data_IF_572069092402
#
_entry.id   IF_572069092402
#
_cell.length_a   1.000
_cell.length_b   1.000
_cell.length_c   1.000
_cell.angle_alpha   90.00
_cell.angle_beta   90.00
_cell.angle_gamma   90.00
#
_symmetry.space_group_name_H-M   'P 1'
#
loop_
_entity.id
_entity.type
_entity.pdbx_description
1 polymer ?
#
# COMPACT_ATOMS: atom_id res chain seq x y z
N UNK A 1 15.41 -1.54 -17.77
CA UNK A 1 13.45 -1.81 -17.96
C UNK A 1 13.37 -1.89 -16.62
N UNK A 2 13.36 -1.26 -15.58
CA UNK A 2 12.53 -0.73 -14.13
C UNK A 2 11.66 -1.53 -13.58
N UNK A 3 9.74 -1.12 -14.68
CA UNK A 3 9.21 -1.52 -14.61
C UNK A 3 8.79 -2.78 -14.48
N UNK A 4 9.78 -4.08 -14.18
CA UNK A 4 9.22 -5.42 -14.17
C UNK A 4 9.89 -5.98 -12.71
N UNK A 5 10.31 -5.20 -11.96
CA UNK A 5 10.82 -6.03 -10.81
C UNK A 5 9.74 -6.00 -10.21
N UNK A 6 9.48 -7.34 -9.37
CA UNK A 6 8.30 -7.67 -8.59
C UNK A 6 9.15 -7.62 -7.33
N UNK A 7 9.37 -6.83 -6.95
CA UNK A 7 10.53 -6.04 -5.34
C UNK A 7 9.16 -5.99 -4.60
N UNK A 8 8.69 -6.76 -4.03
CA UNK A 8 7.48 -6.58 -3.14
C UNK A 8 8.54 -6.14 -1.74
N UNK A 9 7.54 -5.50 -0.98
CA UNK A 9 8.10 -4.62 0.05
C UNK A 9 8.51 -5.25 1.38
N UNK A 10 8.87 -5.36 1.89
CA UNK A 10 9.55 -6.50 3.06
C UNK A 10 9.40 -5.74 4.59
N UNK A 11 9.22 -4.46 4.71
CA UNK A 11 8.98 -2.80 5.43
C UNK A 11 8.00 -1.57 4.73
N UNK A 12 7.38 -1.34 6.32
CA UNK A 12 6.72 -0.25 5.89
C UNK A 12 7.05 1.01 4.75
N UNK A 13 8.55 1.09 5.77
CA UNK A 13 9.30 2.49 4.65
C UNK A 13 10.16 1.57 3.70
N UNK A 14 10.40 0.61 2.98
CA UNK A 14 10.71 0.29 2.05
C UNK A 14 9.54 0.19 1.08
N UNK A 15 8.57 0.01 1.88
CA UNK A 15 7.26 0.29 0.77
C UNK A 15 6.61 1.61 0.03
N UNK A 16 7.12 2.56 1.44
CA UNK A 16 6.96 4.19 0.97
C UNK A 16 8.07 4.97 -0.08
N UNK A 17 9.07 3.81 0.34
CA UNK A 17 10.56 4.33 -0.57
C UNK A 17 9.93 4.04 -1.83
N UNK A 18 9.40 2.85 -2.38
CA UNK A 18 9.14 2.50 -3.95
C UNK A 18 7.95 2.73 -4.12
N UNK A 19 6.95 3.28 -3.75
CA UNK A 19 5.59 4.16 -4.01
C UNK A 19 6.64 5.75 -4.34
N UNK A 20 7.02 5.86 -3.72
CA UNK A 20 7.62 7.42 -4.15
C UNK A 20 8.86 7.61 -4.90
N UNK A 21 9.34 6.63 -5.67
CA UNK A 21 9.81 6.23 -6.80
C UNK A 21 9.13 5.97 -7.86
N UNK A 22 8.04 5.20 -7.37
CA UNK A 22 6.79 4.74 -8.64
C UNK A 22 6.23 6.39 -9.01
N UNK A 23 6.01 7.32 -8.17
CA UNK A 23 5.91 8.23 -8.20
C UNK A 23 6.34 9.12 -9.31
N UNK A 24 7.60 9.24 -9.28
CA UNK A 24 8.63 10.12 -10.24
C UNK A 24 8.58 9.24 -11.31
N UNK A 25 8.35 7.92 -11.35
CA UNK A 25 8.21 7.87 -13.02
C UNK A 25 6.75 8.05 -13.60
N UNK A 26 5.93 8.27 -12.67
CA UNK A 26 4.62 8.65 -13.21
C UNK A 26 5.12 10.14 -13.70
N UNK A 27 5.68 11.29 -13.00
CA UNK A 27 6.03 12.28 -13.68
C UNK A 27 6.85 12.48 -14.90
N UNK A 28 7.41 11.56 -15.25
CA UNK A 28 8.09 11.36 -16.44
C UNK A 28 6.94 10.74 -17.06
N UNK A 29 6.27 9.78 -16.74
CA UNK A 29 5.29 9.82 -18.05
C UNK A 29 4.52 10.77 -18.68
N UNK A 30 4.07 11.53 -17.77
CA UNK A 30 3.19 12.19 -17.93
C UNK A 30 3.65 13.87 -18.54
N UNK A 31 5.10 13.69 -18.21
CA UNK A 31 6.11 15.10 -19.03
C UNK A 31 6.21 14.43 -20.68
N UNK A 32 5.92 13.32 -20.39
CA UNK A 32 6.48 12.68 -21.99
C UNK A 32 4.94 12.44 -23.12
N UNK A 33 3.68 12.95 -22.16
CA UNK A 33 2.26 12.76 -22.62
C UNK A 33 2.01 13.79 -23.56
N UNK A 34 2.57 15.11 -23.66
CA UNK A 34 2.56 15.87 -24.93
C UNK A 34 3.32 15.87 -26.06
N UNK A 35 4.38 15.20 -25.87
CA UNK A 35 5.69 14.55 -27.04
C UNK A 35 4.71 13.44 -27.82
N UNK A 36 4.24 12.82 -26.86
CA UNK A 36 4.00 11.26 -27.20
C UNK A 36 2.20 12.11 -28.64
N UNK A 37 1.17 12.55 -27.81
CA UNK A 37 0.26 12.92 -28.55
C UNK A 37 0.61 13.79 -29.92
N UNK A 38 2.12 14.78 -29.51
CA UNK A 38 2.11 15.50 -31.06
C UNK A 38 2.59 14.50 -32.06
N UNK A 39 3.36 13.75 -31.95
CA UNK A 39 4.00 12.18 -32.30
C UNK A 39 3.00 11.78 -33.12
N UNK A 40 1.90 11.49 -32.63
CA UNK A 40 0.89 10.56 -33.11
C UNK A 40 0.37 11.57 -33.97
N UNK A 41 -0.21 12.91 -33.71
CA UNK A 41 -1.13 13.92 -34.33
C UNK A 41 -0.48 13.92 -35.70
N UNK A 42 1.01 14.33 -35.60
CA UNK A 42 1.73 14.59 -36.77
C UNK A 42 1.88 13.40 -37.56
N UNK A 43 1.65 12.04 -37.18
CA UNK A 43 1.78 10.74 -37.89
C UNK A 43 0.72 10.38 -38.76
N UNK A 44 -0.37 10.68 -37.85
CA UNK A 44 -1.66 10.74 -38.76
C UNK A 44 -1.99 11.68 -39.40
N UNK A 45 -1.77 12.93 -39.45
CA UNK A 45 -1.81 13.78 -40.60
C UNK A 45 -1.04 13.57 -41.77
N UNK A 46 0.13 12.67 -41.51
CA UNK A 46 0.79 12.05 -43.01
C UNK A 46 0.27 10.96 -43.45
N UNK A 47 -0.02 10.64 -42.67
CA UNK A 47 -1.66 9.53 -43.76
C UNK A 47 -2.56 9.67 -44.32
N UNK A 48 -3.05 10.67 -43.46
CA UNK A 48 -4.23 11.18 -44.24
C UNK A 48 -4.35 11.47 -45.38
N UNK A 49 -3.03 12.25 -46.19
CA UNK A 49 -3.19 12.75 -47.51
C UNK A 49 -2.77 12.14 -48.53
N UNK A 50 -2.46 10.80 -48.03
CA UNK A 50 -1.34 10.38 -48.88
C UNK A 50 -1.79 9.03 -49.33
N UNK A 51 -1.74 8.61 -50.91
CA UNK A 51 -2.13 7.26 -51.02
C UNK A 51 -2.00 5.83 -50.49
N UNK A 52 -3.13 4.95 -50.24
CA UNK A 52 -2.84 3.83 -49.07
C UNK A 52 -2.27 2.74 -49.44
N UNK A 53 -1.54 3.30 -50.94
CA UNK A 53 -0.98 1.47 -51.40
C UNK A 53 0.71 1.52 -51.37
N UNK A 54 1.03 2.56 -51.03
CA UNK A 54 2.54 3.00 -51.22
C UNK A 54 3.01 2.43 -49.52
N UNK A 55 4.20 1.49 -49.53
CA UNK A 55 4.05 0.40 -48.26
C UNK A 55 4.80 1.28 -47.54
N UNK A 56 5.32 2.60 -47.89
CA UNK A 56 6.11 3.27 -46.70
C UNK A 56 5.01 3.99 -45.65
N UNK A 57 3.71 4.36 -46.20
CA UNK A 57 2.52 4.42 -45.55
C UNK A 57 1.88 3.39 -44.53
N UNK A 58 1.58 2.49 -45.18
CA UNK A 58 1.49 1.05 -44.32
C UNK A 58 2.57 0.91 -42.97
N UNK A 59 3.69 0.88 -43.42
CA UNK A 59 5.19 1.06 -42.20
C UNK A 59 4.55 1.83 -40.80
N UNK A 60 4.79 3.21 -41.96
CA UNK A 60 3.75 4.41 -41.25
C UNK A 60 3.23 4.10 -39.63
N UNK A 61 1.97 2.99 -40.57
CA UNK A 61 0.74 3.07 -39.83
C UNK A 61 1.07 1.91 -38.89
N UNK A 62 1.54 0.55 -39.21
CA UNK A 62 1.83 -0.11 -38.27
C UNK A 62 2.81 0.10 -37.53
N UNK A 63 3.37 1.75 -37.36
CA UNK A 63 4.37 1.89 -36.21
C UNK A 63 3.50 2.78 -35.39
N UNK A 64 2.82 3.50 -35.92
CA UNK A 64 2.04 4.35 -34.87
C UNK A 64 0.96 3.45 -34.39
N UNK A 65 0.48 2.52 -34.85
CA UNK A 65 0.12 1.57 -33.75
C UNK A 65 0.49 0.72 -32.47
N UNK A 66 1.90 1.00 -33.55
CA UNK A 66 2.96 -0.27 -31.58
C UNK A 66 3.11 0.81 -30.83
N UNK A 67 3.09 2.48 -31.34
CA UNK A 67 3.45 3.45 -30.65
C UNK A 67 2.55 3.38 -29.73
N UNK A 68 1.01 3.68 -29.80
CA UNK A 68 -0.11 3.24 -29.29
C UNK A 68 -0.28 2.54 -28.24
N UNK A 69 -0.30 1.06 -28.72
CA UNK A 69 -0.29 -0.09 -28.02
C UNK A 69 1.04 0.02 -26.86
N UNK A 70 2.05 0.82 -27.26
CA UNK A 70 3.18 0.31 -26.56
C UNK A 70 2.44 1.58 -25.27
N UNK A 71 2.08 2.42 -25.76
CA UNK A 71 2.07 4.13 -24.65
C UNK A 71 0.78 3.44 -23.71
N UNK A 72 0.02 2.94 -24.18
CA UNK A 72 -1.31 2.08 -23.78
C UNK A 72 -0.59 1.08 -22.53
N UNK A 73 -0.07 -0.09 -23.25
CA UNK A 73 0.92 -0.96 -22.15
C UNK A 73 1.64 -0.20 -20.74
N UNK A 74 2.38 1.12 -21.27
CA UNK A 74 3.16 0.93 -20.34
C UNK A 74 2.37 1.98 -18.99
N UNK A 75 1.08 2.59 -20.15
CA UNK A 75 0.13 3.23 -18.70
C UNK A 75 -0.48 2.39 -17.70
N UNK A 76 -0.80 1.13 -18.52
CA UNK A 76 -1.39 -0.21 -17.37
C UNK A 76 -0.47 -0.50 -16.68
N UNK A 77 1.05 -1.07 -17.25
CA UNK A 77 1.72 -1.60 -15.65
C UNK A 77 1.98 -0.64 -15.31
N UNK A 78 1.66 0.89 -15.34
CA UNK A 78 2.28 1.82 -13.91
C UNK A 78 1.20 1.52 -13.02
N UNK A 79 -0.24 1.51 -13.41
CA UNK A 79 -1.28 1.60 -12.70
C UNK A 79 -0.83 -0.19 -12.02
N UNK A 80 -0.77 -1.33 -12.42
CA UNK A 80 -0.51 -2.76 -11.66
C UNK A 80 0.10 -2.77 -10.64
N UNK A 81 1.15 -2.42 -11.05
CA UNK A 81 2.45 -1.79 -10.30
C UNK A 81 2.23 -1.11 -9.16
N UNK A 82 1.02 0.26 -9.38
CA UNK A 82 0.65 1.20 -8.13
C UNK A 82 -0.46 0.43 -7.38
N UNK A 83 -1.37 -0.46 -7.78
CA UNK A 83 -1.76 -1.00 -6.90
C UNK A 83 -1.08 -2.30 -6.06
N UNK A 84 -0.76 -2.70 -6.57
CA UNK A 84 0.36 -3.79 -6.08
C UNK A 84 1.43 -3.42 -4.44
N UNK A 85 1.72 -2.13 -5.36
CA UNK A 85 2.98 -1.44 -4.04
C UNK A 85 1.70 -0.55 -3.11
N UNK A 86 0.71 -0.18 -3.13
CA UNK A 86 -0.20 0.13 -2.36
C UNK A 86 -0.68 -0.96 -1.34
N UNK A 87 -1.19 -1.91 -1.88
CA UNK A 87 -1.89 -3.77 -0.98
C UNK A 87 -0.62 -3.72 -0.23
N UNK A 88 0.84 -4.02 -0.82
CA UNK A 88 2.23 -4.31 -0.26
C UNK A 88 2.58 -3.43 0.80
N UNK A 89 2.21 -2.12 1.03
CA UNK A 89 2.17 -1.54 2.07
C UNK A 89 1.32 -1.46 3.00
N UNK A 90 -0.64 -1.08 2.71
CA UNK A 90 -1.35 -1.92 3.09
C UNK A 90 -0.97 -2.91 4.27
N UNK A 91 -0.68 -4.03 3.52
CA UNK A 91 -0.66 -5.03 4.67
C UNK A 91 0.92 -5.13 5.43
N UNK A 92 1.94 -4.19 5.03
CA UNK A 92 2.99 -4.05 6.00
C UNK A 92 2.70 -3.34 7.36
N UNK A 93 1.12 -2.00 7.24
CA UNK A 93 0.80 -1.40 8.19
C UNK A 93 0.15 -2.54 8.84
N UNK A 94 -0.95 -3.16 8.34
CA UNK A 94 -1.49 -4.32 9.25
C UNK A 94 -0.69 -5.40 9.83
N UNK A 95 0.46 -5.84 9.58
CA UNK A 95 1.41 -6.93 10.14
C UNK A 95 2.10 -5.96 11.29
N UNK A 96 2.57 -5.06 11.21
CA UNK A 96 3.30 -4.10 12.47
C UNK A 96 2.07 -3.86 13.03
N UNK A 97 1.01 -3.48 12.94
CA UNK A 97 -0.32 -3.01 13.79
C UNK A 97 -0.70 -4.41 14.68
N UNK A 98 -0.38 -5.44 13.96
CA UNK A 98 -0.96 -6.95 14.68
C UNK A 98 -0.41 -7.18 15.76
N UNK A 99 1.40 -7.06 15.24
CA UNK A 99 2.30 -7.57 16.33
C UNK A 99 1.98 -6.65 17.03
N UNK A 100 1.96 -5.63 16.91
CA UNK A 100 1.85 -4.30 18.20
C UNK A 100 0.64 -4.50 19.17
N UNK A 101 -0.50 -5.35 18.44
CA UNK A 101 -1.44 -5.96 19.17
C UNK A 101 -1.52 -6.87 20.33
N UNK A 102 -0.88 -7.94 19.49
CA UNK A 102 -0.19 -9.17 20.07
C UNK A 102 0.80 -8.49 21.30
N UNK A 103 1.31 -7.89 21.24
CA UNK A 103 2.52 -7.49 22.49
C UNK A 103 1.69 -6.59 23.29
N UNK A 104 0.49 -5.79 23.28
CA UNK A 104 -0.34 -5.18 24.38
C UNK A 104 -0.77 -6.04 25.05
N UNK A 105 -1.71 -7.27 24.19
CA UNK A 105 -2.14 -8.58 24.81
C UNK A 105 -1.59 -9.27 26.00
N UNK A 106 -0.35 -9.68 24.90
CA UNK A 106 0.93 -10.43 26.12
C UNK A 106 0.77 -9.60 27.42
N UNK A 107 1.56 -8.39 27.18
CA UNK A 107 1.41 -7.47 28.95
C UNK A 107 -0.04 -7.85 29.64
N UNK A 108 -0.37 -7.58 28.85
CA UNK A 108 -2.10 -7.71 29.87
C UNK A 108 -2.27 -9.02 30.53
N UNK A 109 -1.83 -9.83 29.52
CA UNK A 109 -2.13 -11.44 30.15
C UNK A 109 -1.37 -11.69 31.58
N UNK A 110 0.12 -11.14 31.43
CA UNK A 110 1.22 -11.12 32.15
C UNK A 110 1.03 -10.36 33.43
N UNK A 111 0.91 -9.55 33.67
CA UNK A 111 -0.15 -8.55 34.45
C UNK A 111 -1.20 -9.06 35.21
N UNK A 112 -2.20 -9.73 34.47
CA UNK A 112 -3.30 -10.57 35.06
C UNK A 112 -3.10 -11.68 35.65
N UNK A 113 -2.04 -12.64 35.42
CA UNK A 113 -1.34 -13.48 35.90
C UNK A 113 -0.59 -13.22 37.19
N UNK A 114 0.29 -12.00 36.95
CA UNK A 114 0.95 -11.91 38.41
C UNK A 114 -0.20 -10.91 39.25
N UNK A 115 -0.97 -10.41 38.92
CA UNK A 115 -2.22 -9.73 40.32
C UNK A 115 -2.79 -11.17 40.54
N UNK A 116 -3.16 -12.33 40.15
CA UNK A 116 -4.11 -13.25 40.73
C UNK A 116 -3.18 -13.86 41.81
N UNK A 117 -1.78 -13.80 41.68
CA UNK A 117 -1.26 -14.43 42.90
C UNK A 117 -0.75 -13.70 43.90
N UNK A 118 -1.19 -12.46 44.33
CA UNK A 118 -1.19 -11.30 45.02
C UNK A 118 -1.84 -11.20 46.55
N UNK A 119 -1.55 -11.90 47.36
CA UNK A 119 -2.58 -11.62 48.50
C UNK A 119 -2.28 -10.23 49.31
N UNK A 120 -3.50 -9.40 49.56
CA UNK A 120 -3.04 -8.25 50.39
C UNK A 120 -2.78 -8.48 51.73
N UNK A 121 -1.77 -7.72 52.64
CA UNK A 121 -1.58 -8.39 54.02
C UNK A 121 -2.09 -7.50 55.16
N UNK A 122 -2.59 -6.20 54.25
CA UNK A 122 -3.00 -5.14 54.92
C UNK A 122 -4.24 -4.32 54.75
N UNK A 123 -4.67 -3.21 55.09
CA UNK A 123 -5.90 -2.56 54.38
C UNK A 123 -5.16 -1.55 53.59
N UNK A 124 -3.91 -0.73 53.35
CA UNK A 124 -3.24 -0.40 52.94
C UNK A 124 -3.07 -0.95 51.64
N UNK A 125 -2.48 -2.18 51.54
CA UNK A 125 -2.17 -3.08 50.49
C UNK A 125 -3.31 -3.17 49.74
N UNK A 126 -4.57 -3.17 50.19
CA UNK A 126 -5.37 -3.68 49.40
C UNK A 126 -6.00 -2.03 48.95
N UNK A 127 -5.91 -0.90 49.62
CA UNK A 127 -5.77 0.33 48.84
C UNK A 127 -5.01 0.25 47.44
N UNK A 128 -3.71 0.29 47.61
CA UNK A 128 -2.77 0.12 46.26
C UNK A 128 -3.18 -0.93 45.22
N UNK A 129 -3.52 -1.97 45.59
CA UNK A 129 -4.16 -3.02 44.61
C UNK A 129 -5.22 -2.83 44.04
N UNK A 130 -6.25 -2.20 44.78
CA UNK A 130 -7.29 -1.27 43.92
C UNK A 130 -7.05 -0.19 43.18
N UNK A 131 -6.53 0.65 43.08
CA UNK A 131 -5.40 1.91 42.25
C UNK A 131 -5.04 1.48 41.50
N UNK A 132 -3.98 0.47 41.56
CA UNK A 132 -3.25 -0.22 40.74
C UNK A 132 -4.25 -1.26 39.53
N UNK A 133 -5.06 -2.14 39.91
CA UNK A 133 -6.24 -2.32 39.49
C UNK A 133 -7.08 -1.52 38.11
N UNK A 134 -7.58 -0.07 38.55
CA UNK A 134 -8.12 1.31 38.29
C UNK A 134 -6.90 1.43 36.88
N UNK A 135 -6.24 1.86 37.23
CA UNK A 135 -5.09 2.40 36.34
C UNK A 135 -4.75 1.36 35.26
N UNK A 136 -5.02 -0.17 35.20
CA UNK A 136 -4.76 -0.94 34.81
C UNK A 136 -6.10 -1.27 33.92
N UNK A 137 -7.76 -0.77 34.32
CA UNK A 137 -8.62 -0.80 33.64
C UNK A 137 -8.37 0.11 32.24
N UNK A 138 -8.23 1.24 32.84
CA UNK A 138 -7.78 2.45 32.04
C UNK A 138 -7.32 2.02 30.87
N UNK A 139 -6.18 1.33 30.99
CA UNK A 139 -4.66 1.12 30.26
C UNK A 139 -5.49 0.23 29.00
N UNK A 140 -6.31 -0.85 29.83
CA UNK A 140 -6.88 -1.76 28.78
C UNK A 140 -8.03 -0.92 27.87
N UNK A 141 -9.12 -0.56 28.70
CA UNK A 141 -9.91 0.54 27.55
C UNK A 141 -9.08 0.99 26.49
N UNK A 142 -8.00 1.83 26.76
CA UNK A 142 -7.01 2.28 25.41
C UNK A 142 -6.75 1.38 24.77
N UNK A 143 -6.01 -0.05 25.11
CA UNK A 143 -5.81 -0.89 24.22
C UNK A 143 -6.88 -1.50 23.24
N UNK A 144 -8.39 -1.46 24.03
CA UNK A 144 -9.20 -2.26 23.08
C UNK A 144 -9.35 -1.41 22.09
N UNK A 145 -9.50 -0.11 21.50
CA UNK A 145 -9.50 1.12 21.05
C UNK A 145 -8.85 0.54 19.44
N UNK A 146 -7.75 0.24 20.31
CA UNK A 146 -6.56 -0.23 19.39
C UNK A 146 -6.43 -1.66 18.50
N UNK A 147 -6.88 -2.25 19.70
CA UNK A 147 -7.03 -4.03 18.85
C UNK A 147 -8.39 -3.35 17.82
N UNK A 148 -9.66 -3.06 18.26
CA UNK A 148 -10.92 -2.99 17.35
C UNK A 148 -10.50 -2.16 15.92
N UNK A 149 -9.56 -1.18 16.26
CA UNK A 149 -8.91 -0.34 14.74
C UNK A 149 -8.25 -1.73 14.14
N UNK A 150 -6.88 -2.71 14.54
CA UNK A 150 -6.60 -3.51 13.59
C UNK A 150 -7.83 -4.57 13.13
N UNK A 151 -8.55 -4.92 14.08
CA UNK A 151 -9.36 -5.39 13.72
C UNK A 151 -10.39 -5.51 11.89
N UNK A 152 -11.07 -3.53 12.42
CA UNK A 152 -11.76 -3.04 11.25
C UNK A 152 -10.58 -3.27 10.51
N UNK A 153 -9.38 -2.60 10.49
CA UNK A 153 -8.44 -2.53 9.68
C UNK A 153 -8.71 -4.15 8.29
N UNK A 154 -8.15 -4.88 9.35
CA UNK A 154 -8.53 -6.30 8.65
C UNK A 154 -9.25 -6.57 7.86
N UNK A 155 -10.41 -6.48 8.45
CA UNK A 155 -11.57 -6.15 7.82
C UNK A 155 -12.03 -5.78 6.71
N UNK A 156 -11.60 -4.45 6.10
CA UNK A 156 -11.33 -3.73 5.04
C UNK A 156 -10.17 -4.63 4.23
N UNK A 157 -9.26 -4.85 4.44
CA UNK A 157 -8.05 -5.67 3.30
C UNK A 157 -9.06 -6.89 2.96
N UNK A 158 -9.65 -7.33 3.66
CA UNK A 158 -10.40 -8.58 3.19
C UNK A 158 -11.78 -8.50 2.63
N UNK A 159 -11.99 -7.46 2.41
CA UNK A 159 -13.62 -7.03 1.50
C UNK A 159 -12.31 -6.06 -0.08
N UNK A 160 -11.38 -6.07 0.67
CA UNK A 160 -10.57 -5.12 -0.75
C UNK A 160 -10.45 -5.91 -1.85
N UNK A 161 -10.57 -7.44 -1.36
CA UNK A 161 -9.64 -8.78 -1.96
C UNK A 161 -8.47 -8.37 -1.82
N UNK A 162 -7.74 -7.79 -1.35
CA UNK A 162 -6.22 -8.07 -0.67
C UNK A 162 -5.09 -9.30 -1.23
N UNK A 163 -4.69 -9.54 -1.61
CA UNK A 163 -3.85 -10.58 -2.63
C UNK A 163 -3.51 -11.49 -1.56
#
# INVERSE_FOLDING_TARGET
>A
TSVASEDIPNSLNEAEQLLNQHQTIKEEIDRYGPDYAQMKDYGHRVIRDADTTDPQYIFLRERLNALDDGWNELDQMWHQKKNMLTEAMQYQMFARDSNQAEILLNHQEAYLAREREQKPKSFDDVEILIKKHEDFVTTMTANEDKIQGVCSFAQRLCQENHY
#
